data_IF_849102712495
#
_entry.id   IF_849102712495
#
_cell.length_a   1.000
_cell.length_b   1.000
_cell.length_c   1.000
_cell.angle_alpha   90.00
_cell.angle_beta   90.00
_cell.angle_gamma   90.00
#
_symmetry.space_group_name_H-M   'P 1'
#
loop_
_entity.id
_entity.type
_entity.pdbx_description
1 polymer ?
#
# COMPACT_ATOMS: atom_id res chain seq x y z
N UNK A 1 -45.65 -57.48 12.04
CA UNK A 1 -45.26 -56.13 12.05
C UNK A 1 -44.13 -56.12 12.19
N UNK A 2 -43.74 -56.06 10.62
CA UNK A 2 -42.30 -55.27 10.58
C UNK A 2 -42.01 -53.60 10.45
N UNK A 3 -41.59 -53.17 11.30
CA UNK A 3 -41.30 -51.59 11.10
C UNK A 3 -40.07 -51.50 9.82
N UNK A 4 -40.06 -50.80 9.04
CA UNK A 4 -39.43 -50.35 7.74
C UNK A 4 -38.55 -49.15 8.83
N UNK A 5 -37.47 -49.19 8.98
CA UNK A 5 -36.32 -47.90 9.15
C UNK A 5 -35.98 -46.98 7.54
N UNK A 6 -36.77 -45.79 7.86
CA UNK A 6 -36.73 -44.94 6.79
C UNK A 6 -35.73 -44.22 7.07
N UNK A 7 -34.39 -44.06 6.43
CA UNK A 7 -33.11 -43.65 6.38
C UNK A 7 -33.39 -42.45 5.46
N UNK A 8 -33.15 -41.26 6.17
CA UNK A 8 -33.24 -39.76 5.56
C UNK A 8 -32.17 -39.39 5.15
N UNK A 9 -31.73 -39.43 3.48
CA UNK A 9 -30.61 -39.14 2.97
C UNK A 9 -30.36 -37.75 2.95
N UNK A 10 -29.66 -37.36 3.59
CA UNK A 10 -29.39 -36.09 3.89
C UNK A 10 -28.91 -35.07 2.64
N UNK A 11 -29.59 -34.64 1.37
CA UNK A 11 -29.02 -34.21 0.06
C UNK A 11 -27.74 -32.85 0.41
N UNK A 12 -26.59 -33.29 0.52
CA UNK A 12 -25.46 -32.76 0.79
C UNK A 12 -25.39 -31.98 -0.48
N UNK A 13 -25.79 -30.53 -0.28
CA UNK A 13 -26.07 -29.66 -1.43
C UNK A 13 -24.48 -29.22 -1.61
N UNK A 14 -24.05 -29.82 -2.46
CA UNK A 14 -22.44 -29.66 -3.14
C UNK A 14 -22.23 -27.93 -3.77
N UNK A 15 -21.60 -27.51 -2.72
CA UNK A 15 -21.19 -25.89 -2.53
C UNK A 15 -20.46 -25.77 -3.94
N UNK A 16 -21.14 -25.03 -4.76
CA UNK A 16 -20.49 -24.94 -6.30
C UNK A 16 -18.84 -23.68 -5.74
N UNK A 17 -17.76 -24.41 -5.62
CA UNK A 17 -16.55 -24.07 -6.28
C UNK A 17 -16.96 -22.45 -6.95
N UNK A 18 -17.03 -21.40 -6.61
CA UNK A 18 -16.60 -20.40 -7.72
C UNK A 18 -15.40 -20.58 -8.15
N UNK A 19 -15.27 -21.11 -9.42
CA UNK A 19 -14.61 -21.12 -10.59
C UNK A 19 -14.10 -19.63 -10.93
N UNK A 20 -14.27 -18.86 -10.14
CA UNK A 20 -12.91 -17.42 -10.48
C UNK A 20 -11.77 -17.61 -9.82
N UNK A 21 -10.63 -17.43 -10.06
CA UNK A 21 -9.42 -16.63 -9.85
C UNK A 21 -9.81 -15.78 -8.78
N UNK A 22 -8.33 -14.99 -8.14
CA UNK A 22 -8.86 -14.02 -7.72
C UNK A 22 -8.77 -12.67 -8.58
N UNK A 23 -9.49 -12.01 -8.53
CA UNK A 23 -9.72 -10.74 -9.44
C UNK A 23 -8.52 -9.28 -8.97
N UNK A 24 -7.49 -8.97 -9.68
CA UNK A 24 -6.43 -8.26 -9.72
C UNK A 24 -7.24 -7.16 -9.99
N UNK A 25 -7.37 -5.72 -8.82
CA UNK A 25 -8.00 -4.01 -9.37
C UNK A 25 -7.18 -3.40 -8.96
N UNK A 26 -6.75 -2.34 -9.77
CA UNK A 26 -5.80 -1.38 -10.00
C UNK A 26 -6.55 0.28 -9.96
N UNK A 27 -6.62 0.89 -8.93
CA UNK A 27 -7.12 2.19 -9.40
C UNK A 27 -6.04 3.36 -10.00
N UNK A 28 -4.59 2.73 -9.93
CA UNK A 28 -4.04 4.08 -10.69
C UNK A 28 -3.18 3.47 -11.86
N UNK A 29 -3.84 2.61 -12.51
CA UNK A 29 -3.51 2.28 -14.06
C UNK A 29 -2.41 1.13 -14.09
N UNK A 30 -2.52 0.48 -12.70
CA UNK A 30 -1.09 -0.74 -12.90
C UNK A 30 0.10 -0.29 -11.49
N UNK A 31 0.23 0.88 -11.16
CA UNK A 31 0.94 1.48 -10.58
C UNK A 31 1.18 0.41 -9.11
N UNK A 32 -0.25 0.31 -8.54
CA UNK A 32 -0.50 -0.34 -7.06
C UNK A 32 -1.85 -1.50 -7.87
N UNK A 33 -2.02 -2.82 -7.23
CA UNK A 33 -2.38 -4.10 -7.64
C UNK A 33 -2.94 -4.13 -6.41
N UNK A 34 -4.35 -4.08 -6.41
CA UNK A 34 -5.06 -5.16 -5.13
C UNK A 34 -5.69 -6.39 -5.11
N UNK A 35 -5.71 -7.38 -4.29
CA UNK A 35 -6.47 -8.60 -4.72
C UNK A 35 -7.85 -8.30 -4.27
N UNK A 36 -9.22 -8.01 -5.26
CA UNK A 36 -10.37 -7.37 -4.50
C UNK A 36 -10.98 -9.04 -3.58
N UNK A 37 -11.99 -8.12 -2.74
CA UNK A 37 -12.63 -8.97 -1.89
C UNK A 37 -13.72 -9.66 -2.21
N UNK A 38 -14.11 -10.62 -2.32
CA UNK A 38 -15.06 -11.14 -2.51
C UNK A 38 -16.97 -10.67 -2.22
N UNK A 39 -16.49 -9.28 -1.31
CA UNK A 39 -17.55 -8.24 -1.20
C UNK A 39 -17.83 -7.15 -2.55
N UNK A 40 -16.60 -7.17 -3.38
CA UNK A 40 -16.48 -6.13 -4.31
C UNK A 40 -15.31 -5.27 -3.71
N UNK A 41 -14.80 -4.99 -2.70
CA UNK A 41 -14.17 -4.05 -2.00
C UNK A 41 -12.34 -4.09 -1.93
N UNK A 42 -11.80 -3.33 -2.03
CA UNK A 42 -10.41 -3.18 -2.34
C UNK A 42 -9.84 -4.42 -0.85
N UNK A 43 -8.86 -5.54 -1.72
CA UNK A 43 -8.32 -6.08 -0.54
C UNK A 43 -6.56 -6.04 -0.55
N UNK A 44 -6.23 -7.28 -0.44
CA UNK A 44 -4.58 -7.01 0.06
C UNK A 44 -3.69 -6.24 -1.06
N UNK A 45 -3.18 -5.41 -0.97
CA UNK A 45 -2.11 -4.97 -1.83
C UNK A 45 -0.75 -6.40 -2.35
N UNK A 46 -1.33 -6.58 -3.85
CA UNK A 46 -0.26 -8.09 -4.47
C UNK A 46 0.84 -7.23 -4.92
N UNK A 47 0.68 -5.89 -5.66
CA UNK A 47 1.85 -5.09 -6.57
C UNK A 47 2.29 -4.05 -6.37
N UNK A 48 3.04 -3.14 -5.83
CA UNK A 48 3.50 -2.00 -5.91
C UNK A 48 4.78 -1.55 -6.73
N UNK A 49 4.20 -0.73 -7.71
CA UNK A 49 5.42 -0.21 -8.87
C UNK A 49 6.70 0.68 -7.62
N UNK A 50 7.89 0.93 -8.25
CA UNK A 50 8.80 1.81 -7.39
C UNK A 50 7.86 2.98 -7.54
N UNK A 51 7.70 3.71 -8.94
CA UNK A 51 6.90 4.78 -8.32
C UNK A 51 5.99 5.18 -7.45
N UNK A 52 5.21 4.32 -7.57
CA UNK A 52 4.20 4.39 -6.09
C UNK A 52 4.46 4.39 -4.74
N UNK A 53 5.63 3.31 -4.64
CA UNK A 53 6.61 4.13 -3.64
C UNK A 53 7.46 5.09 -3.04
N UNK A 54 7.95 6.29 -3.76
CA UNK A 54 8.41 6.98 -4.18
C UNK A 54 6.87 8.63 -3.86
N UNK A 55 6.12 7.96 -4.35
CA UNK A 55 4.64 8.98 -4.26
C UNK A 55 5.15 8.55 -2.63
N UNK A 56 4.15 7.77 -1.84
CA UNK A 56 3.90 7.46 -0.79
C UNK A 56 5.02 8.20 0.20
N UNK A 57 6.28 7.84 -0.29
CA UNK A 57 7.12 8.22 0.53
C UNK A 57 7.40 9.75 0.69
N UNK A 58 6.96 10.58 -0.75
CA UNK A 58 6.95 11.80 -1.15
C UNK A 58 5.41 12.58 -0.04
N UNK A 59 4.42 12.22 0.08
CA UNK A 59 3.50 12.80 0.56
C UNK A 59 3.91 12.35 2.30
N UNK A 60 4.66 11.52 2.93
CA UNK A 60 5.16 11.28 4.09
C UNK A 60 6.03 12.18 4.33
N UNK A 61 7.06 12.66 3.45
CA UNK A 61 7.92 13.24 3.53
C UNK A 61 7.20 15.23 3.64
N UNK A 62 6.20 15.18 2.79
CA UNK A 62 5.53 16.56 2.56
C UNK A 62 5.18 16.81 3.53
N UNK A 63 5.01 16.04 4.76
CA UNK A 63 4.43 16.29 6.07
C UNK A 63 5.63 16.90 6.99
N UNK A 64 7.00 16.32 7.03
CA UNK A 64 7.96 17.07 7.54
C UNK A 64 8.49 18.29 6.58
N UNK A 65 7.99 18.46 5.40
CA UNK A 65 7.98 19.90 4.92
C UNK A 65 6.99 21.06 5.38
N UNK A 66 7.75 22.41 5.37
CA UNK A 66 6.52 23.70 5.60
C UNK A 66 6.70 24.32 7.40
N UNK A 67 5.81 25.14 7.32
CA UNK A 67 6.18 25.92 8.68
C UNK A 67 6.06 25.53 10.24
N UNK A 68 5.80 24.15 10.21
CA UNK A 68 5.91 23.44 11.31
C UNK A 68 6.48 22.64 12.01
N UNK A 69 7.18 22.03 10.76
CA UNK A 69 8.47 21.27 10.76
C UNK A 69 9.54 22.17 10.65
N UNK A 70 8.91 23.57 10.36
CA UNK A 70 10.66 24.49 10.50
C UNK A 70 10.37 25.28 12.00
N UNK A 71 9.36 25.40 12.60
CA UNK A 71 9.13 25.31 14.10
C UNK A 71 9.64 24.29 15.06
N UNK A 72 9.61 22.90 14.81
CA UNK A 72 10.38 21.82 14.99
C UNK A 72 11.18 21.68 15.18
N UNK A 73 12.19 22.36 13.83
CA UNK A 73 13.71 22.35 13.82
C UNK A 73 14.41 23.35 14.56
N UNK A 74 13.48 24.42 14.69
CA UNK A 74 14.06 25.65 15.08
C UNK A 74 13.72 25.45 17.26
N UNK A 75 13.17 24.55 17.49
CA UNK A 75 12.25 24.01 19.17
C UNK A 75 13.56 23.03 19.46
N UNK A 76 14.07 22.10 18.50
CA UNK A 76 15.32 20.44 18.59
C UNK A 76 16.47 21.35 17.71
N UNK A 77 17.50 21.44 18.26
CA UNK A 77 18.42 21.96 17.30
C UNK A 77 19.38 20.61 16.98
N UNK A 78 18.98 19.72 17.09
CA UNK A 78 19.38 18.10 16.61
C UNK A 78 18.96 18.21 15.22
N UNK A 79 17.87 18.15 15.39
CA UNK A 79 16.84 18.07 14.18
C UNK A 79 17.11 18.97 12.76
N UNK A 80 17.54 20.75 13.23
CA UNK A 80 18.19 21.34 12.47
C UNK A 80 19.56 21.16 11.53
N UNK A 81 20.32 20.18 12.82
CA UNK A 81 21.70 20.15 12.16
C UNK A 81 21.73 18.81 11.06
N UNK A 82 21.17 17.91 11.50
CA UNK A 82 20.47 16.55 10.60
C UNK A 82 19.93 17.36 9.06
N UNK A 83 19.23 18.45 9.28
CA UNK A 83 18.89 18.93 8.03
C UNK A 83 19.86 19.58 7.44
N UNK A 84 20.35 20.24 8.25
CA UNK A 84 21.14 21.20 7.50
C UNK A 84 22.46 20.25 6.98
N UNK A 85 23.11 18.95 7.01
CA UNK A 85 23.58 18.15 6.60
C UNK A 85 22.95 17.71 5.23
N UNK A 86 21.20 17.31 5.13
CA UNK A 86 20.87 17.18 4.22
C UNK A 86 21.09 17.88 3.11
N UNK A 87 20.59 18.94 3.20
CA UNK A 87 20.49 20.19 2.60
C UNK A 87 22.00 20.05 1.37
N UNK A 88 23.16 19.61 2.35
CA UNK A 88 24.62 19.81 1.90
C UNK A 88 24.64 18.60 0.80
N UNK A 89 24.25 17.74 1.28
CA UNK A 89 24.26 16.23 0.53
C UNK A 89 23.28 16.37 -0.62
N UNK A 90 22.30 16.82 -0.72
CA UNK A 90 21.40 17.14 -1.78
C UNK A 90 21.90 18.13 -2.82
N UNK A 91 22.25 19.08 -2.22
CA UNK A 91 23.13 20.17 -3.34
C UNK A 91 23.97 19.93 -3.79
N UNK A 92 25.03 18.85 -3.42
CA UNK A 92 26.30 18.10 -3.63
C UNK A 92 26.03 17.27 -4.89
N UNK A 93 24.94 16.11 -4.73
CA UNK A 93 24.32 15.07 -5.48
C UNK A 93 23.56 15.98 -6.92
N UNK A 94 22.99 17.13 -6.65
CA UNK A 94 21.75 17.78 -7.39
C UNK A 94 23.10 18.43 -8.18
N UNK A 95 23.89 19.12 -7.85
CA UNK A 95 24.71 19.98 -8.80
C UNK A 95 25.68 19.28 -9.25
N UNK A 96 26.31 17.67 -8.96
CA UNK A 96 26.82 17.38 -9.82
C UNK A 96 25.80 16.35 -10.78
N UNK A 97 25.03 16.34 -10.91
CA UNK A 97 24.06 16.24 -11.77
C UNK A 97 23.39 16.90 -12.95
N UNK A 98 23.58 17.92 -12.52
CA UNK A 98 23.25 19.13 -13.84
C UNK A 98 24.14 19.82 -14.46
N UNK A 99 25.49 19.60 -13.98
CA UNK A 99 27.16 20.38 -14.37
C UNK A 99 27.40 19.65 -15.79
N UNK A 100 26.08 18.97 -16.60
CA UNK A 100 27.11 18.73 -17.72
C UNK A 100 25.70 19.38 -18.77
#
# INVERSE_FOLDING_TARGET
>A
MAHKNMVKKKNKRTKRTSRGGPIFVSPDGGETVYEQKRSGGWGKCVYKSEQSRLMDQAQDEMAMMGTEAIRMRRKYPALQKAWDQYKLLWNVIVHEEYDY
#
